data_IF_488389983415
#
_entry.id   IF_488389983415
#
_cell.length_a   1.000
_cell.length_b   1.000
_cell.length_c   1.000
_cell.angle_alpha   90.00
_cell.angle_beta   90.00
_cell.angle_gamma   90.00
#
_symmetry.space_group_name_H-M   'P 1'
#
loop_
_entity.id
_entity.type
_entity.pdbx_description
1 polymer ?
2 polymer ?
#
# COMPACT_ATOMS: atom_id res chain seq x y z
N UNK A 9 -12.85 -10.49 14.51
CA UNK A 9 -11.85 -10.57 13.44
C UNK A 9 -11.23 -11.95 13.38
N UNK A 10 -11.56 -12.71 12.34
CA UNK A 10 -11.07 -14.07 12.17
C UNK A 10 -9.59 -14.07 11.79
N UNK A 11 -8.76 -14.67 12.64
CA UNK A 11 -7.33 -14.73 12.41
C UNK A 11 -6.94 -15.54 11.18
N UNK A 12 -7.73 -16.57 10.87
CA UNK A 12 -7.44 -17.43 9.74
C UNK A 12 -7.51 -16.68 8.41
N UNK A 13 -8.60 -15.96 8.19
CA UNK A 13 -8.79 -15.24 6.94
C UNK A 13 -7.86 -14.03 6.85
N UNK A 14 -7.39 -13.55 8.00
CA UNK A 14 -6.35 -12.52 8.01
C UNK A 14 -5.10 -13.09 7.37
N UNK A 15 -4.72 -14.29 7.80
CA UNK A 15 -3.58 -15.00 7.23
C UNK A 15 -3.80 -15.30 5.76
N UNK A 16 -4.92 -15.94 5.45
CA UNK A 16 -5.24 -16.37 4.09
C UNK A 16 -5.21 -15.22 3.08
N UNK A 17 -5.85 -14.11 3.42
CA UNK A 17 -5.89 -12.95 2.55
C UNK A 17 -4.52 -12.33 2.38
N UNK A 18 -3.75 -12.29 3.46
CA UNK A 18 -2.41 -11.71 3.42
C UNK A 18 -1.47 -12.52 2.53
N UNK A 19 -1.42 -13.83 2.76
CA UNK A 19 -0.55 -14.71 1.99
C UNK A 19 -0.91 -14.68 0.50
N UNK A 20 -2.21 -14.69 0.20
CA UNK A 20 -2.66 -14.64 -1.18
C UNK A 20 -2.21 -13.35 -1.86
N UNK A 21 -2.33 -12.23 -1.14
CA UNK A 21 -1.90 -10.95 -1.69
C UNK A 21 -0.41 -10.95 -1.99
N UNK A 22 0.40 -11.28 -1.00
CA UNK A 22 1.85 -11.25 -1.12
C UNK A 22 2.35 -12.15 -2.25
N UNK A 23 1.68 -13.27 -2.46
CA UNK A 23 2.06 -14.21 -3.51
C UNK A 23 1.68 -13.70 -4.89
N UNK A 24 0.43 -13.27 -5.05
CA UNK A 24 -0.06 -12.79 -6.34
C UNK A 24 0.71 -11.56 -6.78
N UNK A 25 1.26 -10.83 -5.82
CA UNK A 25 2.06 -9.65 -6.11
C UNK A 25 3.45 -10.04 -6.59
N UNK A 26 3.82 -11.31 -6.40
CA UNK A 26 5.12 -11.78 -6.86
C UNK A 26 5.00 -12.61 -8.14
N UNK A 27 3.77 -12.83 -8.59
CA UNK A 27 3.54 -13.52 -9.86
C UNK A 27 2.97 -14.92 -9.74
N UNK A 28 2.90 -15.44 -8.51
CA UNK A 28 2.36 -16.77 -8.29
C UNK A 28 0.84 -16.74 -8.15
N UNK A 29 0.21 -17.89 -8.32
CA UNK A 29 -1.23 -18.03 -8.08
C UNK A 29 -1.44 -19.09 -7.01
N UNK A 30 -2.41 -18.86 -6.13
CA UNK A 30 -2.62 -19.75 -5.00
C UNK A 30 -4.09 -19.90 -4.65
N UNK A 31 -4.55 -21.15 -4.58
CA UNK A 31 -5.94 -21.43 -4.22
C UNK A 31 -6.16 -21.24 -2.72
N UNK A 32 -6.71 -20.08 -2.36
CA UNK A 32 -6.93 -19.74 -0.96
C UNK A 32 -7.94 -20.67 -0.31
N UNK A 48 -15.16 -2.35 7.31
CA UNK A 48 -15.31 -2.83 8.67
C UNK A 48 -14.18 -3.79 9.04
N UNK A 49 -14.31 -5.04 8.57
CA UNK A 49 -13.27 -6.03 8.81
C UNK A 49 -12.24 -6.01 7.68
N UNK A 50 -12.64 -5.42 6.55
CA UNK A 50 -11.77 -5.35 5.37
C UNK A 50 -10.68 -4.30 5.53
N UNK A 51 -10.84 -3.43 6.53
CA UNK A 51 -9.88 -2.36 6.77
C UNK A 51 -8.61 -2.90 7.41
N UNK A 52 -8.75 -3.87 8.31
CA UNK A 52 -7.61 -4.50 8.96
C UNK A 52 -6.72 -5.21 7.93
N UNK A 53 -7.35 -5.90 6.99
CA UNK A 53 -6.64 -6.61 5.94
C UNK A 53 -5.85 -5.63 5.07
N UNK A 54 -6.49 -4.54 4.68
CA UNK A 54 -5.87 -3.54 3.82
C UNK A 54 -4.71 -2.85 4.52
N UNK A 55 -4.88 -2.53 5.79
CA UNK A 55 -3.83 -1.85 6.56
C UNK A 55 -2.63 -2.76 6.80
N UNK A 56 -2.90 -4.03 7.07
CA UNK A 56 -1.84 -5.00 7.37
C UNK A 56 -0.89 -5.20 6.19
N UNK A 57 -1.45 -5.35 4.99
CA UNK A 57 -0.64 -5.62 3.80
C UNK A 57 0.06 -4.36 3.31
N UNK A 58 -0.49 -3.20 3.63
CA UNK A 58 0.15 -1.94 3.27
C UNK A 58 1.38 -1.73 4.13
N UNK A 59 1.24 -1.99 5.43
CA UNK A 59 2.36 -1.90 6.35
C UNK A 59 3.45 -2.91 5.98
N UNK A 60 3.01 -4.08 5.50
CA UNK A 60 3.93 -5.13 5.10
C UNK A 60 4.75 -4.78 3.89
N UNK A 61 4.09 -4.25 2.86
CA UNK A 61 4.78 -3.82 1.64
C UNK A 61 5.79 -2.72 1.97
N UNK A 62 5.40 -1.82 2.87
CA UNK A 62 6.30 -0.75 3.32
C UNK A 62 7.48 -1.33 4.09
N UNK A 63 7.21 -2.36 4.89
CA UNK A 63 8.24 -3.02 5.69
C UNK A 63 9.26 -3.72 4.80
N UNK A 64 8.76 -4.51 3.85
CA UNK A 64 9.61 -5.23 2.91
C UNK A 64 10.43 -4.28 2.04
N UNK A 65 9.84 -3.18 1.65
CA UNK A 65 10.55 -2.25 0.81
C UNK A 65 11.74 -1.61 1.46
N UNK A 66 11.54 -1.15 2.68
CA UNK A 66 12.57 -0.47 3.42
C UNK A 66 13.76 -1.31 3.75
N UNK A 67 13.49 -2.55 4.10
CA UNK A 67 14.51 -3.47 4.50
C UNK A 67 14.67 -4.55 3.48
N UNK A 68 14.49 -4.20 2.23
CA UNK A 68 14.58 -5.19 1.19
C UNK A 68 15.90 -5.89 1.07
N UNK A 69 17.00 -5.19 1.26
CA UNK A 69 18.28 -5.86 1.13
C UNK A 69 18.37 -6.92 2.20
N UNK A 70 17.91 -6.59 3.38
CA UNK A 70 17.93 -7.50 4.52
C UNK A 70 17.09 -8.74 4.25
N UNK A 71 15.87 -8.53 3.74
CA UNK A 71 14.97 -9.63 3.40
C UNK A 71 15.55 -10.48 2.26
N UNK A 72 16.38 -9.87 1.43
CA UNK A 72 17.03 -10.59 0.35
C UNK A 72 18.08 -11.53 0.91
N UNK A 73 18.82 -11.07 1.91
CA UNK A 73 19.84 -11.87 2.56
C UNK A 73 19.21 -12.98 3.40
N UNK A 74 18.05 -12.68 4.00
CA UNK A 74 17.35 -13.64 4.84
C UNK A 74 16.77 -14.79 4.01
N UNK A 75 16.26 -14.48 2.83
CA UNK A 75 15.65 -15.48 1.97
C UNK A 75 16.70 -16.41 1.38
N UNK A 76 17.93 -15.90 1.25
CA UNK A 76 19.03 -16.69 0.69
C UNK A 76 19.66 -17.59 1.74
N UNK A 77 19.16 -17.51 2.97
CA UNK A 77 19.70 -18.28 4.07
C UNK A 77 18.63 -19.19 4.68
N UNK A 78 17.38 -19.01 4.22
CA UNK A 78 16.28 -19.85 4.68
C UNK A 78 16.59 -21.33 4.47
N UNK A 79 17.06 -21.66 3.27
CA UNK A 79 17.43 -23.03 2.91
C UNK A 79 16.30 -24.01 3.22
N UNK A 80 15.15 -23.80 2.58
CA UNK A 80 13.97 -24.63 2.84
C UNK A 80 14.12 -26.04 2.31
N UNK A 81 13.78 -27.01 3.15
CA UNK A 81 13.60 -28.40 2.73
C UNK A 81 12.25 -28.86 3.28
N UNK A 82 11.64 -29.86 2.62
CA UNK A 82 10.36 -30.39 3.12
C UNK A 82 10.45 -30.97 4.53
N UNK A 83 11.67 -31.26 4.97
CA UNK A 83 11.90 -31.90 6.27
C UNK A 83 12.12 -30.89 7.39
N UNK A 84 12.72 -29.75 7.05
CA UNK A 84 13.13 -28.77 8.05
C UNK A 84 12.19 -27.57 8.15
N UNK A 85 11.26 -27.48 7.21
CA UNK A 85 10.40 -26.30 7.05
C UNK A 85 9.70 -25.86 8.33
N UNK A 86 8.92 -26.76 8.93
CA UNK A 86 8.16 -26.42 10.13
C UNK A 86 9.07 -26.07 11.30
N UNK A 87 10.27 -26.65 11.31
CA UNK A 87 11.24 -26.33 12.33
C UNK A 87 11.73 -24.89 12.19
N UNK A 88 12.02 -24.50 10.95
CA UNK A 88 12.51 -23.16 10.66
C UNK A 88 11.48 -22.10 11.03
N UNK A 89 10.21 -22.38 10.74
CA UNK A 89 9.14 -21.45 11.08
C UNK A 89 9.00 -21.29 12.58
N UNK A 90 8.98 -22.43 13.29
CA UNK A 90 8.83 -22.42 14.74
C UNK A 90 9.98 -21.68 15.42
N UNK A 91 11.20 -21.99 15.00
CA UNK A 91 12.40 -21.39 15.59
C UNK A 91 12.46 -19.87 15.42
N UNK A 92 12.35 -19.41 14.18
CA UNK A 92 12.41 -17.99 13.87
C UNK A 92 11.36 -17.19 14.62
N UNK A 93 10.11 -17.66 14.56
CA UNK A 93 9.00 -16.99 15.20
C UNK A 93 9.18 -16.90 16.72
N UNK A 94 9.62 -18.00 17.33
CA UNK A 94 9.84 -18.04 18.77
C UNK A 94 10.85 -16.99 19.22
N UNK A 95 11.97 -16.91 18.49
CA UNK A 95 13.03 -15.98 18.83
C UNK A 95 12.61 -14.54 18.57
N UNK A 96 11.71 -14.37 17.60
CA UNK A 96 11.21 -13.04 17.25
C UNK A 96 10.41 -12.42 18.39
N UNK A 97 9.59 -13.22 19.05
CA UNK A 97 8.74 -12.75 20.15
C UNK A 97 9.28 -13.17 21.51
N UNK A 98 10.49 -13.72 21.54
CA UNK A 98 11.05 -14.30 22.76
C UNK A 98 11.15 -13.30 23.91
N UNK A 99 11.50 -12.05 23.58
CA UNK A 99 11.71 -11.04 24.62
C UNK A 99 10.73 -9.89 24.54
N UNK A 100 9.59 -10.11 23.88
CA UNK A 100 8.57 -9.08 23.80
C UNK A 100 7.79 -9.06 22.51
N UNK A 101 6.60 -8.46 22.57
CA UNK A 101 5.73 -8.34 21.40
C UNK A 101 5.30 -6.90 21.18
N UNK A 102 5.52 -6.42 19.95
CA UNK A 102 4.97 -5.14 19.52
C UNK A 102 4.37 -5.30 18.13
N UNK A 103 3.65 -4.27 17.65
CA UNK A 103 2.99 -4.35 16.36
C UNK A 103 3.98 -4.50 15.21
N UNK A 104 5.14 -3.87 15.34
CA UNK A 104 6.19 -3.99 14.35
C UNK A 104 6.60 -5.43 14.16
N UNK A 105 6.86 -6.13 15.26
CA UNK A 105 7.25 -7.52 15.23
C UNK A 105 6.14 -8.41 14.67
N UNK A 106 4.89 -8.03 14.94
CA UNK A 106 3.75 -8.77 14.40
C UNK A 106 3.69 -8.62 12.88
N UNK A 107 4.05 -7.44 12.38
CA UNK A 107 4.14 -7.21 10.94
C UNK A 107 5.26 -8.07 10.35
N UNK A 108 6.40 -8.10 11.03
CA UNK A 108 7.54 -8.90 10.60
C UNK A 108 7.18 -10.38 10.58
N UNK A 109 6.34 -10.79 11.52
CA UNK A 109 5.86 -12.17 11.61
C UNK A 109 5.07 -12.56 10.37
N UNK A 110 4.20 -11.66 9.92
CA UNK A 110 3.46 -11.87 8.69
C UNK A 110 4.39 -11.84 7.47
N UNK A 111 5.29 -10.86 7.45
CA UNK A 111 6.24 -10.72 6.35
C UNK A 111 7.19 -11.91 6.26
N UNK A 112 7.58 -12.46 7.40
CA UNK A 112 8.45 -13.63 7.39
C UNK A 112 7.70 -14.84 6.84
N UNK A 113 6.44 -14.97 7.23
CA UNK A 113 5.59 -16.03 6.73
C UNK A 113 5.47 -15.91 5.22
N UNK A 114 5.31 -14.68 4.74
CA UNK A 114 5.25 -14.42 3.32
C UNK A 114 6.51 -14.83 2.59
N UNK A 115 7.66 -14.53 3.19
CA UNK A 115 8.95 -14.90 2.63
C UNK A 115 9.08 -16.41 2.46
N UNK A 116 8.63 -17.15 3.46
CA UNK A 116 8.69 -18.61 3.41
C UNK A 116 7.74 -19.19 2.37
N UNK A 117 6.56 -18.58 2.23
CA UNK A 117 5.60 -19.02 1.21
C UNK A 117 6.13 -18.78 -0.20
N UNK A 118 6.79 -17.65 -0.39
CA UNK A 118 7.39 -17.31 -1.68
C UNK A 118 8.52 -18.28 -2.03
N UNK A 119 9.36 -18.58 -1.05
CA UNK A 119 10.47 -19.49 -1.26
C UNK A 119 10.02 -20.94 -1.44
N UNK A 120 8.77 -21.21 -1.06
CA UNK A 120 8.21 -22.56 -1.24
C UNK A 120 7.85 -22.81 -2.70
N UNK A 121 7.06 -21.90 -3.28
CA UNK A 121 6.66 -22.01 -4.67
C UNK A 121 7.86 -21.78 -5.61
N UNK A 122 8.90 -21.14 -5.08
CA UNK A 122 10.16 -20.99 -5.81
C UNK A 122 10.82 -22.33 -6.11
N UNK A 123 10.46 -23.33 -5.31
CA UNK A 123 10.99 -24.67 -5.44
C UNK A 123 9.90 -25.69 -5.63
N UNK A 124 8.74 -25.20 -6.03
CA UNK A 124 7.54 -25.97 -6.34
C UNK A 124 6.85 -26.70 -5.21
N UNK A 125 7.14 -26.33 -3.99
CA UNK A 125 6.47 -26.96 -2.86
C UNK A 125 5.20 -26.24 -2.52
N UNK A 126 4.21 -26.34 -3.37
CA UNK A 126 2.97 -25.66 -3.14
C UNK A 126 2.28 -26.08 -1.89
N UNK A 127 2.30 -27.36 -1.58
CA UNK A 127 1.59 -27.80 -0.38
C UNK A 127 2.17 -27.16 0.86
N UNK A 128 3.42 -26.74 0.81
CA UNK A 128 4.03 -26.14 1.98
C UNK A 128 3.37 -24.82 2.36
N UNK A 129 2.88 -24.10 1.35
CA UNK A 129 2.22 -22.82 1.56
C UNK A 129 1.00 -22.97 2.47
N UNK A 130 0.17 -23.97 2.17
CA UNK A 130 -1.01 -24.26 2.97
C UNK A 130 -0.64 -24.58 4.42
N UNK A 131 0.47 -25.29 4.59
CA UNK A 131 0.96 -25.64 5.93
C UNK A 131 1.43 -24.40 6.69
N UNK A 132 2.20 -23.54 6.02
CA UNK A 132 2.66 -22.29 6.60
C UNK A 132 1.46 -21.43 7.01
N UNK A 133 0.46 -21.39 6.13
CA UNK A 133 -0.79 -20.69 6.42
C UNK A 133 -1.44 -21.24 7.69
N UNK A 134 -1.39 -22.56 7.83
CA UNK A 134 -1.93 -23.23 9.01
C UNK A 134 -1.13 -22.84 10.25
N UNK A 135 0.20 -22.91 10.15
CA UNK A 135 1.08 -22.61 11.27
C UNK A 135 0.95 -21.16 11.74
N UNK A 136 0.85 -20.24 10.78
CA UNK A 136 0.66 -18.83 11.09
C UNK A 136 -0.65 -18.63 11.84
N UNK A 137 -1.70 -19.25 11.33
CA UNK A 137 -3.03 -19.18 11.95
C UNK A 137 -3.00 -19.76 13.36
N UNK A 138 -2.37 -20.92 13.50
CA UNK A 138 -2.28 -21.59 14.79
C UNK A 138 -1.51 -20.74 15.81
N UNK A 139 -0.47 -20.06 15.36
CA UNK A 139 0.33 -19.24 16.25
C UNK A 139 -0.43 -17.99 16.67
N UNK A 140 -1.23 -17.44 15.75
CA UNK A 140 -2.04 -16.26 16.06
C UNK A 140 -3.06 -16.54 17.15
N UNK A 141 -3.78 -17.66 17.02
CA UNK A 141 -4.80 -18.03 17.98
C UNK A 141 -4.22 -18.43 19.34
N UNK A 142 -3.08 -19.12 19.32
CA UNK A 142 -2.54 -19.70 20.54
C UNK A 142 -1.69 -18.74 21.37
N UNK A 143 -1.02 -17.79 20.71
CA UNK A 143 -0.11 -16.91 21.42
C UNK A 143 -0.40 -15.43 21.22
N UNK A 144 -0.36 -14.98 19.96
CA UNK A 144 -0.48 -13.55 19.67
C UNK A 144 -1.86 -12.98 19.99
N UNK A 145 -2.88 -13.84 20.03
CA UNK A 145 -4.24 -13.37 20.23
C UNK A 145 -4.43 -12.63 21.56
N UNK A 146 -3.94 -13.24 22.65
CA UNK A 146 -4.07 -12.64 23.97
C UNK A 146 -3.36 -11.30 24.04
N UNK A 147 -2.21 -11.20 23.40
CA UNK A 147 -1.48 -9.93 23.36
C UNK A 147 -2.28 -8.89 22.61
N UNK A 148 -2.81 -9.27 21.44
CA UNK A 148 -3.57 -8.36 20.61
C UNK A 148 -4.77 -7.78 21.35
N UNK A 149 -5.49 -8.63 22.07
CA UNK A 149 -6.64 -8.20 22.84
C UNK A 149 -6.24 -7.29 24.00
N UNK A 150 -5.16 -7.65 24.68
CA UNK A 150 -4.71 -6.87 25.84
C UNK A 150 -3.98 -5.60 25.41
N UNK A 151 -3.84 -5.39 24.11
CA UNK A 151 -3.16 -4.20 23.61
C UNK A 151 -4.01 -3.38 22.64
N UNK A 152 -5.32 -3.46 22.79
CA UNK A 152 -6.22 -2.61 22.03
C UNK A 152 -6.86 -3.23 20.81
N UNK A 153 -6.58 -4.51 20.57
CA UNK A 153 -7.12 -5.20 19.41
C UNK A 153 -6.54 -4.69 18.10
N UNK A 154 -7.05 -5.21 16.99
CA UNK A 154 -6.55 -4.83 15.68
C UNK A 154 -6.87 -3.37 15.35
N UNK A 155 -7.91 -2.83 15.99
CA UNK A 155 -8.28 -1.44 15.80
C UNK A 155 -7.16 -0.51 16.23
N UNK A 156 -6.44 -0.89 17.28
CA UNK A 156 -5.30 -0.14 17.76
C UNK A 156 -4.20 -0.11 16.71
N UNK A 157 -3.99 -1.25 16.05
CA UNK A 157 -3.01 -1.38 14.99
C UNK A 157 -3.36 -0.48 13.81
N UNK A 158 -4.63 -0.48 13.43
CA UNK A 158 -5.12 0.36 12.34
C UNK A 158 -4.86 1.84 12.61
N UNK A 159 -5.12 2.26 13.85
CA UNK A 159 -4.90 3.64 14.25
C UNK A 159 -3.42 4.00 14.26
N UNK A 160 -2.56 2.99 14.40
CA UNK A 160 -1.13 3.21 14.45
C UNK A 160 -0.46 3.14 13.09
N UNK A 161 -1.05 2.38 12.16
CA UNK A 161 -0.42 2.15 10.87
C UNK A 161 -1.32 2.52 9.69
N UNK A 162 -2.21 3.48 9.91
CA UNK A 162 -3.15 3.88 8.89
C UNK A 162 -2.79 5.19 8.21
N UNK A 163 -3.39 6.30 8.68
CA UNK A 163 -3.13 7.63 8.13
C UNK A 163 -1.76 8.17 8.51
N UNK B 5 24.38 -12.48 10.72
CA UNK B 5 23.84 -13.31 9.65
C UNK B 5 22.56 -14.01 10.09
N UNK B 6 22.29 -13.97 11.39
CA UNK B 6 21.21 -14.76 12.00
C UNK B 6 19.81 -14.20 11.75
N UNK B 7 18.94 -15.04 11.20
CA UNK B 7 17.64 -14.63 10.67
C UNK B 7 16.71 -13.91 11.66
N UNK B 8 16.39 -14.56 12.77
CA UNK B 8 15.45 -14.00 13.74
C UNK B 8 16.00 -12.73 14.37
N UNK B 9 17.32 -12.70 14.60
CA UNK B 9 17.96 -11.55 15.19
C UNK B 9 17.82 -10.29 14.34
N UNK B 10 18.11 -10.41 13.05
CA UNK B 10 17.99 -9.27 12.14
C UNK B 10 16.53 -8.88 11.95
N UNK B 11 15.67 -9.88 11.80
CA UNK B 11 14.24 -9.64 11.61
C UNK B 11 13.66 -8.88 12.80
N UNK B 12 14.10 -9.25 14.00
CA UNK B 12 13.67 -8.60 15.23
C UNK B 12 14.19 -7.17 15.31
N UNK B 13 15.44 -6.99 14.91
CA UNK B 13 16.09 -5.67 14.95
C UNK B 13 15.36 -4.65 14.09
N UNK B 14 15.16 -4.98 12.82
CA UNK B 14 14.50 -4.07 11.88
C UNK B 14 13.03 -3.89 12.22
N UNK B 15 12.44 -4.91 12.86
CA UNK B 15 11.04 -4.83 13.27
C UNK B 15 10.87 -3.74 14.32
N UNK B 16 11.84 -3.61 15.20
CA UNK B 16 11.80 -2.62 16.28
C UNK B 16 12.04 -1.21 15.76
N UNK B 17 12.96 -1.07 14.80
CA UNK B 17 13.18 0.22 14.16
C UNK B 17 11.89 0.69 13.50
N UNK B 18 11.21 -0.24 12.84
CA UNK B 18 9.95 0.02 12.17
C UNK B 18 8.89 0.46 13.16
N UNK B 19 8.90 -0.15 14.35
CA UNK B 19 7.90 0.15 15.37
C UNK B 19 8.15 1.50 16.05
N UNK B 20 9.43 1.84 16.23
CA UNK B 20 9.79 3.11 16.87
C UNK B 20 9.46 4.29 15.97
N UNK B 21 9.24 4.03 14.70
CA UNK B 21 8.87 5.12 13.82
C UNK B 21 7.40 5.40 13.91
N UNK B 22 6.67 4.58 14.64
CA UNK B 22 5.24 4.77 14.75
C UNK B 22 4.78 5.30 16.08
N UNK B 23 5.70 5.80 16.88
CA UNK B 23 5.36 6.35 18.18
C UNK B 23 5.55 7.85 18.21
N UNK C 9 -1.78 30.62 -9.21
CA UNK C 9 -1.50 29.31 -8.62
C UNK C 9 -0.71 28.42 -9.57
N UNK C 10 0.47 28.00 -9.13
CA UNK C 10 1.30 27.09 -9.90
C UNK C 10 0.63 25.72 -10.00
N UNK C 11 1.02 24.93 -11.00
CA UNK C 11 0.48 23.60 -11.17
C UNK C 11 1.50 22.52 -10.85
N UNK C 12 2.78 22.88 -10.87
CA UNK C 12 3.84 21.94 -10.56
C UNK C 12 3.95 21.70 -9.07
N UNK C 13 3.96 22.78 -8.29
CA UNK C 13 4.09 22.71 -6.84
C UNK C 13 2.89 22.01 -6.19
N UNK C 14 1.74 22.13 -6.83
CA UNK C 14 0.54 21.42 -6.38
C UNK C 14 0.75 19.92 -6.51
N UNK C 15 1.42 19.53 -7.59
CA UNK C 15 1.70 18.12 -7.86
C UNK C 15 2.84 17.60 -6.99
N UNK C 16 3.93 18.37 -6.92
CA UNK C 16 5.09 17.98 -6.12
C UNK C 16 4.74 17.78 -4.66
N UNK C 17 3.97 18.70 -4.10
CA UNK C 17 3.58 18.64 -2.70
C UNK C 17 2.63 17.47 -2.44
N UNK C 18 1.78 17.16 -3.41
CA UNK C 18 0.79 16.11 -3.25
C UNK C 18 1.44 14.73 -3.26
N UNK C 19 2.33 14.49 -4.20
CA UNK C 19 3.00 13.20 -4.33
C UNK C 19 3.91 12.94 -3.14
N UNK C 20 4.68 13.96 -2.75
CA UNK C 20 5.58 13.86 -1.60
C UNK C 20 4.80 13.52 -0.33
N UNK C 21 3.61 14.07 -0.21
CA UNK C 21 2.73 13.78 0.93
C UNK C 21 2.22 12.34 0.88
N UNK C 22 1.72 11.94 -0.28
CA UNK C 22 1.16 10.59 -0.43
C UNK C 22 2.24 9.52 -0.31
N UNK C 23 3.48 9.88 -0.61
CA UNK C 23 4.59 8.96 -0.45
C UNK C 23 5.11 8.95 0.98
N UNK C 24 4.95 10.08 1.67
CA UNK C 24 5.45 10.22 3.03
C UNK C 24 4.62 9.41 4.02
N UNK C 25 3.31 9.31 3.76
CA UNK C 25 2.45 8.55 4.65
C UNK C 25 2.44 7.07 4.28
N UNK C 26 3.45 6.66 3.52
CA UNK C 26 3.73 5.26 3.28
C UNK C 26 5.19 4.95 3.62
N UNK C 27 5.83 5.90 4.28
CA UNK C 27 7.17 5.71 4.79
C UNK C 27 8.29 6.02 3.81
N UNK C 28 7.96 6.66 2.69
CA UNK C 28 8.95 6.96 1.67
C UNK C 28 9.21 8.46 1.53
N UNK C 29 10.43 8.87 1.87
CA UNK C 29 10.84 10.27 1.72
C UNK C 29 11.34 10.52 0.30
N UNK C 30 10.68 11.42 -0.40
CA UNK C 30 11.00 11.70 -1.80
C UNK C 30 11.50 13.11 -2.01
N UNK C 31 12.73 13.24 -2.48
CA UNK C 31 13.31 14.54 -2.79
C UNK C 31 12.84 15.02 -4.16
N UNK C 32 11.85 15.92 -4.16
CA UNK C 32 11.27 16.43 -5.39
C UNK C 32 12.31 17.17 -6.24
N UNK C 48 0.28 31.07 3.03
CA UNK C 48 0.29 31.57 1.66
C UNK C 48 -0.69 30.81 0.79
N UNK C 49 -0.17 30.01 -0.13
CA UNK C 49 -0.99 29.19 -1.01
C UNK C 49 -1.07 27.76 -0.50
N UNK C 50 -0.84 27.59 0.80
CA UNK C 50 -0.80 26.27 1.42
C UNK C 50 -2.20 25.71 1.64
N UNK C 51 -3.21 26.56 1.49
CA UNK C 51 -4.60 26.13 1.68
C UNK C 51 -5.03 25.16 0.58
N UNK C 52 -4.64 25.45 -0.65
CA UNK C 52 -4.95 24.58 -1.78
C UNK C 52 -4.28 23.22 -1.62
N UNK C 53 -3.00 23.24 -1.27
CA UNK C 53 -2.25 22.02 -0.99
C UNK C 53 -2.98 21.20 0.07
N UNK C 54 -3.29 21.86 1.18
CA UNK C 54 -3.95 21.24 2.31
C UNK C 54 -5.30 20.67 1.89
N UNK C 55 -6.13 21.51 1.26
CA UNK C 55 -7.46 21.11 0.81
C UNK C 55 -7.43 19.89 -0.11
N UNK C 56 -6.55 19.92 -1.11
CA UNK C 56 -6.42 18.81 -2.05
C UNK C 56 -5.98 17.54 -1.35
N UNK C 57 -5.12 17.69 -0.34
CA UNK C 57 -4.64 16.56 0.45
C UNK C 57 -5.77 15.87 1.20
N UNK C 58 -6.61 16.64 1.90
CA UNK C 58 -7.73 16.05 2.64
C UNK C 58 -8.80 15.52 1.69
N UNK C 59 -8.99 16.20 0.57
CA UNK C 59 -9.98 15.78 -0.42
C UNK C 59 -9.60 14.43 -1.00
N UNK C 60 -8.32 14.24 -1.27
CA UNK C 60 -7.81 12.99 -1.79
C UNK C 60 -7.87 11.88 -0.75
N UNK C 61 -7.48 12.21 0.48
CA UNK C 61 -7.52 11.25 1.58
C UNK C 61 -8.96 10.84 1.89
N UNK C 62 -9.88 11.79 1.80
CA UNK C 62 -11.29 11.51 2.00
C UNK C 62 -11.78 10.59 0.89
N UNK C 63 -11.32 10.86 -0.33
CA UNK C 63 -11.67 10.06 -1.49
C UNK C 63 -11.16 8.63 -1.34
N UNK C 64 -9.93 8.50 -0.85
CA UNK C 64 -9.32 7.19 -0.64
C UNK C 64 -10.08 6.38 0.39
N UNK C 65 -10.54 7.05 1.45
CA UNK C 65 -11.22 6.38 2.55
C UNK C 65 -12.61 5.86 2.15
N UNK C 66 -13.34 6.68 1.41
CA UNK C 66 -14.72 6.35 1.03
C UNK C 66 -14.79 5.16 0.07
N UNK C 67 -13.74 4.99 -0.73
CA UNK C 67 -13.72 3.90 -1.70
C UNK C 67 -12.45 3.07 -1.57
N UNK C 68 -12.12 2.70 -0.34
CA UNK C 68 -10.92 1.92 -0.03
C UNK C 68 -10.94 0.58 -0.75
N UNK C 69 -12.12 -0.03 -0.84
CA UNK C 69 -12.28 -1.29 -1.55
C UNK C 69 -12.09 -1.08 -3.05
N UNK C 70 -12.42 0.12 -3.52
CA UNK C 70 -12.27 0.45 -4.94
C UNK C 70 -10.90 1.03 -5.25
N UNK C 71 -10.07 1.18 -4.23
CA UNK C 71 -8.69 1.61 -4.41
C UNK C 71 -7.72 0.46 -4.17
N UNK C 72 -8.07 -0.40 -3.26
CA UNK C 72 -7.23 -1.54 -3.04
C UNK C 72 -7.28 -2.34 -4.31
N UNK C 73 -8.46 -2.38 -4.88
CA UNK C 73 -8.73 -3.12 -6.07
C UNK C 73 -7.86 -2.65 -7.22
N UNK C 74 -7.74 -1.35 -7.40
CA UNK C 74 -6.94 -0.78 -8.45
C UNK C 74 -5.46 -0.93 -8.29
N UNK C 75 -4.97 -0.72 -7.09
CA UNK C 75 -3.55 -0.78 -6.86
C UNK C 75 -2.97 -2.14 -7.15
N UNK C 76 -3.69 -3.18 -6.76
CA UNK C 76 -3.22 -4.53 -7.00
C UNK C 76 -3.13 -4.90 -8.46
N UNK C 77 -4.08 -4.46 -9.25
CA UNK C 77 -4.13 -4.82 -10.64
C UNK C 77 -3.44 -3.89 -11.60
N UNK C 78 -2.67 -2.96 -11.09
CA UNK C 78 -2.00 -1.99 -11.93
C UNK C 78 -1.01 -2.55 -12.96
N UNK C 79 -0.25 -3.55 -12.59
CA UNK C 79 0.75 -4.11 -13.49
C UNK C 79 1.64 -3.02 -14.09
N UNK C 80 2.56 -2.50 -13.29
CA UNK C 80 3.43 -1.41 -13.73
C UNK C 80 4.80 -1.92 -14.17
N UNK C 81 5.21 -1.50 -15.36
CA UNK C 81 6.57 -1.76 -15.85
C UNK C 81 7.15 -0.43 -16.31
N UNK C 82 8.47 -0.23 -16.12
CA UNK C 82 9.12 1.02 -16.55
C UNK C 82 8.96 1.24 -18.05
N UNK C 83 8.82 0.14 -18.78
CA UNK C 83 8.67 0.18 -20.23
C UNK C 83 7.26 0.64 -20.64
N UNK C 84 6.27 0.23 -19.87
CA UNK C 84 4.87 0.55 -20.18
C UNK C 84 4.26 1.48 -19.14
N UNK C 85 5.11 2.17 -18.39
CA UNK C 85 4.66 3.06 -17.33
C UNK C 85 3.83 4.23 -17.86
N UNK C 86 4.36 4.90 -18.89
CA UNK C 86 3.67 6.06 -19.44
C UNK C 86 2.38 5.66 -20.16
N UNK C 87 2.40 4.50 -20.80
CA UNK C 87 1.22 3.99 -21.48
C UNK C 87 0.10 3.72 -20.52
N UNK C 88 0.45 3.17 -19.36
CA UNK C 88 -0.52 2.90 -18.31
C UNK C 88 -1.13 4.20 -17.78
N UNK C 89 -0.29 5.21 -17.60
CA UNK C 89 -0.73 6.50 -17.10
C UNK C 89 -1.69 7.18 -18.07
N UNK C 90 -1.28 7.27 -19.33
CA UNK C 90 -2.06 7.96 -20.36
C UNK C 90 -3.43 7.32 -20.56
N UNK C 91 -3.47 5.98 -20.53
CA UNK C 91 -4.69 5.23 -20.80
C UNK C 91 -5.80 5.51 -19.78
N UNK C 92 -5.46 5.39 -18.50
CA UNK C 92 -6.43 5.64 -17.43
C UNK C 92 -6.88 7.09 -17.42
N UNK C 93 -5.91 7.99 -17.51
CA UNK C 93 -6.15 9.43 -17.44
C UNK C 93 -7.02 9.91 -18.60
N UNK C 94 -6.92 9.24 -19.75
CA UNK C 94 -7.72 9.58 -20.93
C UNK C 94 -9.18 9.27 -20.69
N UNK C 95 -9.46 8.04 -20.28
CA UNK C 95 -10.81 7.55 -20.08
C UNK C 95 -11.50 8.29 -18.93
N UNK C 96 -10.70 8.79 -17.99
CA UNK C 96 -11.22 9.56 -16.87
C UNK C 96 -11.84 10.87 -17.32
N UNK C 97 -11.21 11.53 -18.29
CA UNK C 97 -11.64 12.85 -18.74
C UNK C 97 -12.29 12.82 -20.13
N UNK C 98 -12.79 11.66 -20.54
CA UNK C 98 -13.40 11.53 -21.85
C UNK C 98 -14.72 12.29 -21.92
N UNK C 99 -15.56 12.12 -20.90
CA UNK C 99 -16.89 12.73 -20.87
C UNK C 99 -16.85 14.17 -20.39
N UNK C 100 -15.66 14.66 -20.05
CA UNK C 100 -15.52 16.02 -19.57
C UNK C 100 -14.78 16.10 -18.25
N UNK C 101 -14.81 17.27 -17.62
CA UNK C 101 -14.05 17.50 -16.39
C UNK C 101 -14.92 18.02 -15.25
N UNK C 102 -14.75 17.43 -14.07
CA UNK C 102 -15.27 18.02 -12.83
C UNK C 102 -14.22 17.88 -11.73
N UNK C 103 -14.49 18.48 -10.58
CA UNK C 103 -13.51 18.49 -9.49
C UNK C 103 -13.28 17.10 -8.90
N UNK C 104 -14.32 16.27 -8.90
CA UNK C 104 -14.19 14.92 -8.41
C UNK C 104 -13.25 14.08 -9.25
N UNK C 105 -13.14 14.45 -10.53
CA UNK C 105 -12.26 13.75 -11.46
C UNK C 105 -10.83 14.27 -11.36
N UNK C 106 -10.68 15.52 -10.96
CA UNK C 106 -9.36 16.10 -10.75
C UNK C 106 -8.75 15.53 -9.47
N UNK C 107 -9.59 15.30 -8.46
CA UNK C 107 -9.14 14.63 -7.24
C UNK C 107 -8.76 13.19 -7.56
N UNK C 108 -9.57 12.53 -8.38
CA UNK C 108 -9.29 11.17 -8.82
C UNK C 108 -8.00 11.10 -9.62
N UNK C 109 -7.70 12.20 -10.32
CA UNK C 109 -6.46 12.32 -11.08
C UNK C 109 -5.23 12.30 -10.18
N UNK C 110 -5.25 13.15 -9.16
CA UNK C 110 -4.14 13.24 -8.20
C UNK C 110 -3.98 11.93 -7.43
N UNK C 111 -5.09 11.35 -7.00
CA UNK C 111 -5.07 10.11 -6.24
C UNK C 111 -4.47 8.97 -7.04
N UNK C 112 -4.85 8.88 -8.32
CA UNK C 112 -4.33 7.85 -9.20
C UNK C 112 -2.82 8.02 -9.39
N UNK C 113 -2.39 9.26 -9.49
CA UNK C 113 -0.98 9.57 -9.60
C UNK C 113 -0.23 9.10 -8.37
N UNK C 114 -0.89 9.23 -7.22
CA UNK C 114 -0.32 8.76 -5.97
C UNK C 114 -0.26 7.25 -5.93
N UNK C 115 -1.29 6.60 -6.48
CA UNK C 115 -1.34 5.14 -6.54
C UNK C 115 -0.17 4.58 -7.33
N UNK C 116 0.12 5.18 -8.48
CA UNK C 116 1.21 4.73 -9.32
C UNK C 116 2.57 4.97 -8.68
N UNK C 117 2.70 6.09 -7.98
CA UNK C 117 3.95 6.41 -7.30
C UNK C 117 4.23 5.43 -6.17
N UNK C 118 3.22 5.17 -5.33
CA UNK C 118 3.36 4.28 -4.19
C UNK C 118 3.70 2.85 -4.63
N UNK C 119 3.01 2.36 -5.65
CA UNK C 119 3.28 1.02 -6.16
C UNK C 119 4.65 0.93 -6.84
N UNK C 120 5.07 2.05 -7.44
CA UNK C 120 6.38 2.11 -8.08
C UNK C 120 7.49 1.88 -7.07
N UNK C 121 7.37 2.50 -5.91
CA UNK C 121 8.40 2.39 -4.89
C UNK C 121 8.34 1.04 -4.17
N UNK C 122 7.14 0.54 -3.96
CA UNK C 122 6.97 -0.73 -3.32
C UNK C 122 7.42 -1.89 -4.19
N UNK C 123 7.41 -1.69 -5.50
CA UNK C 123 7.76 -2.75 -6.43
C UNK C 123 9.08 -2.61 -7.14
N UNK C 124 10.04 -1.99 -6.48
CA UNK C 124 11.41 -1.79 -6.98
C UNK C 124 11.62 -0.96 -8.22
N UNK C 125 10.77 0.04 -8.36
CA UNK C 125 10.83 1.02 -9.44
C UNK C 125 10.72 2.46 -8.94
N UNK C 126 11.60 2.83 -8.01
CA UNK C 126 11.61 4.17 -7.44
C UNK C 126 11.82 5.34 -8.43
N UNK C 127 12.68 5.17 -9.46
CA UNK C 127 12.86 6.35 -10.33
C UNK C 127 11.61 6.71 -11.16
N UNK C 128 10.61 5.84 -11.20
CA UNK C 128 9.39 6.12 -11.94
C UNK C 128 8.63 7.33 -11.39
N UNK C 129 8.76 7.55 -10.08
CA UNK C 129 8.06 8.64 -9.40
C UNK C 129 8.39 9.99 -10.01
N UNK C 130 9.66 10.20 -10.32
CA UNK C 130 10.09 11.44 -10.95
C UNK C 130 9.38 11.66 -12.28
N UNK C 131 9.31 10.60 -13.08
CA UNK C 131 8.62 10.66 -14.36
C UNK C 131 7.12 10.86 -14.20
N UNK C 132 6.52 10.11 -13.27
CA UNK C 132 5.09 10.21 -13.02
C UNK C 132 4.70 11.63 -12.61
N UNK C 133 5.52 12.24 -11.75
CA UNK C 133 5.32 13.62 -11.34
C UNK C 133 5.34 14.55 -12.54
N UNK C 134 6.30 14.32 -13.43
CA UNK C 134 6.43 15.12 -14.65
C UNK C 134 5.20 14.95 -15.55
N UNK C 135 4.74 13.71 -15.69
CA UNK C 135 3.58 13.41 -16.52
C UNK C 135 2.31 14.06 -15.98
N UNK C 136 2.20 14.09 -14.66
CA UNK C 136 1.06 14.73 -14.00
C UNK C 136 1.09 16.24 -14.20
N UNK C 137 2.27 16.82 -14.07
CA UNK C 137 2.47 18.26 -14.24
C UNK C 137 2.09 18.71 -15.65
N UNK C 138 2.60 17.98 -16.64
CA UNK C 138 2.36 18.33 -18.04
C UNK C 138 0.90 18.17 -18.43
N UNK C 139 0.24 17.13 -17.90
CA UNK C 139 -1.15 16.89 -18.23
C UNK C 139 -2.05 17.96 -17.63
N UNK C 140 -1.64 18.52 -16.50
CA UNK C 140 -2.39 19.60 -15.87
C UNK C 140 -2.38 20.85 -16.74
N UNK C 141 -1.19 21.26 -17.15
CA UNK C 141 -1.02 22.45 -17.98
C UNK C 141 -1.71 22.31 -19.34
N UNK C 142 -1.50 21.16 -19.98
CA UNK C 142 -1.98 20.95 -21.34
C UNK C 142 -3.49 20.76 -21.44
N UNK C 143 -4.08 20.05 -20.49
CA UNK C 143 -5.49 19.71 -20.56
C UNK C 143 -6.37 20.42 -19.53
N UNK C 144 -6.16 20.11 -18.26
CA UNK C 144 -7.07 20.51 -17.20
C UNK C 144 -7.04 21.99 -16.85
N UNK C 145 -5.96 22.67 -17.23
CA UNK C 145 -5.76 24.07 -16.84
C UNK C 145 -6.83 25.01 -17.38
N UNK C 146 -7.29 24.75 -18.60
CA UNK C 146 -8.30 25.60 -19.22
C UNK C 146 -9.65 25.44 -18.55
N UNK C 147 -9.94 24.23 -18.08
CA UNK C 147 -11.21 23.96 -17.40
C UNK C 147 -11.24 24.58 -16.02
N UNK C 148 -10.08 24.58 -15.35
CA UNK C 148 -10.00 25.05 -13.98
C UNK C 148 -10.29 26.55 -13.86
N UNK C 149 -9.65 27.34 -14.71
CA UNK C 149 -9.86 28.79 -14.71
C UNK C 149 -11.25 29.17 -15.22
N UNK C 150 -11.82 28.33 -16.08
CA UNK C 150 -13.16 28.57 -16.61
C UNK C 150 -14.22 28.13 -15.61
N UNK C 151 -13.78 27.52 -14.52
CA UNK C 151 -14.69 27.09 -13.45
C UNK C 151 -14.28 27.63 -12.09
N UNK C 152 -13.66 28.81 -12.09
CA UNK C 152 -13.38 29.53 -10.85
C UNK C 152 -11.98 29.36 -10.30
N UNK C 153 -11.12 28.64 -11.01
CA UNK C 153 -9.76 28.42 -10.56
C UNK C 153 -9.69 27.51 -9.34
N UNK C 154 -8.52 27.45 -8.72
CA UNK C 154 -8.32 26.60 -7.55
C UNK C 154 -9.05 27.14 -6.32
N UNK C 155 -9.32 28.44 -6.31
CA UNK C 155 -10.05 29.06 -5.22
C UNK C 155 -11.47 28.50 -5.11
N UNK C 156 -12.09 28.24 -6.26
CA UNK C 156 -13.43 27.68 -6.30
C UNK C 156 -13.46 26.28 -5.72
N UNK C 157 -12.38 25.53 -5.93
CA UNK C 157 -12.25 24.18 -5.39
C UNK C 157 -12.14 24.22 -3.87
N UNK C 158 -11.46 25.23 -3.36
CA UNK C 158 -11.31 25.40 -1.92
C UNK C 158 -12.66 25.66 -1.26
N UNK C 159 -13.56 26.31 -2.00
CA UNK C 159 -14.87 26.67 -1.47
C UNK C 159 -15.84 25.49 -1.48
N UNK C 160 -15.78 24.67 -2.53
CA UNK C 160 -16.73 23.57 -2.70
C UNK C 160 -16.28 22.30 -1.97
N UNK C 161 -15.01 22.26 -1.59
CA UNK C 161 -14.46 21.13 -0.85
C UNK C 161 -13.84 21.61 0.46
N UNK C 162 -14.35 22.72 0.96
CA UNK C 162 -13.83 23.34 2.17
C UNK C 162 -14.17 22.67 3.49
N UNK C 163 -15.47 22.47 3.77
CA UNK C 163 -15.90 21.79 4.99
C UNK C 163 -15.23 20.43 5.19
N UNK D 5 -11.65 -6.02 -13.73
CA UNK D 5 -11.33 -4.74 -13.14
C UNK D 5 -11.07 -3.67 -14.20
N UNK D 6 -12.08 -2.84 -14.46
CA UNK D 6 -11.94 -1.72 -15.38
C UNK D 6 -11.47 -0.48 -14.62
N UNK D 7 -10.15 -0.32 -14.52
CA UNK D 7 -9.53 0.70 -13.68
C UNK D 7 -10.11 2.11 -13.85
N UNK D 8 -10.04 2.63 -15.07
CA UNK D 8 -10.46 4.00 -15.33
C UNK D 8 -11.99 4.17 -15.27
N UNK D 9 -12.72 3.12 -15.64
CA UNK D 9 -14.17 3.17 -15.67
C UNK D 9 -14.76 3.38 -14.27
N UNK D 10 -14.39 2.51 -13.33
CA UNK D 10 -14.87 2.62 -11.97
C UNK D 10 -14.27 3.83 -11.27
N UNK D 11 -13.07 4.24 -11.70
CA UNK D 11 -12.45 5.43 -11.15
C UNK D 11 -13.26 6.66 -11.52
N UNK D 12 -13.78 6.68 -12.74
CA UNK D 12 -14.65 7.76 -13.20
C UNK D 12 -16.01 7.67 -12.53
N UNK D 13 -16.52 6.45 -12.39
CA UNK D 13 -17.83 6.20 -11.81
C UNK D 13 -17.91 6.70 -10.36
N UNK D 14 -16.82 6.54 -9.62
CA UNK D 14 -16.79 6.96 -8.22
C UNK D 14 -16.34 8.42 -8.08
N UNK D 15 -15.66 8.93 -9.11
CA UNK D 15 -15.25 10.32 -9.12
C UNK D 15 -16.48 11.22 -9.24
N UNK D 16 -17.45 10.77 -10.02
CA UNK D 16 -18.70 11.48 -10.20
C UNK D 16 -19.54 11.41 -8.93
N UNK D 17 -19.62 10.23 -8.34
CA UNK D 17 -20.37 10.02 -7.11
C UNK D 17 -19.78 10.85 -5.97
N UNK D 18 -18.47 11.07 -6.04
CA UNK D 18 -17.77 11.86 -5.03
C UNK D 18 -18.04 13.35 -5.24
N UNK D 19 -18.30 13.75 -6.48
CA UNK D 19 -18.59 15.14 -6.80
C UNK D 19 -20.05 15.46 -6.54
N UNK D 20 -20.91 14.46 -6.69
CA UNK D 20 -22.34 14.61 -6.46
C UNK D 20 -22.63 14.74 -4.96
N UNK D 21 -21.59 14.63 -4.17
CA UNK D 21 -21.74 14.77 -2.74
C UNK D 21 -21.40 16.18 -2.31
N UNK D 22 -20.89 16.99 -3.23
CA UNK D 22 -20.53 18.36 -2.88
C UNK D 22 -21.44 19.41 -3.45
N UNK D 23 -22.56 19.00 -4.02
CA UNK D 23 -23.49 19.95 -4.59
C UNK D 23 -24.40 20.50 -3.51
#
# INVERSE_FOLDING_TARGET
MAHAGRTGYDNREIVMKYIHYKLSQRGYEWDAGDDVEENRTEAPEGTESEVVHLTLRQAGDDFSRRYRRDFAEMSSQLHLTPFTARGRFATVVEELFRDGVNWGRIVAFFEFGGVMCVESVNREMSPLVDNIALWMTEYLNRHLHTWIQDNGGWDAFVELYGPSMR
HQAEVQIARKLQCIADQFHRLHVQQ
MAHAGRTGYDNREIVMKYIHYKLSQRGYEWDAGDDVEENRTEAPEGTESEVVHLTLRQAGDDFSRRYRRDFAEMSSQLHLTPFTARGRFATVVEELFRDGVNWGRIVAFFEFGGVMCVESVNREMSPLVDNIALWMTEYLNRHLHTWIQDNGGWDAFVELYGPSMR
HQAEVQIARKLQCIADQFHRLHVQQ
#
